data_IF_663914347621
#
_entry.id   IF_663914347621
#
_cell.length_a   1.000
_cell.length_b   1.000
_cell.length_c   1.000
_cell.angle_alpha   90.00
_cell.angle_beta   90.00
_cell.angle_gamma   90.00
#
_symmetry.space_group_name_H-M   'P 1'
#
loop_
_entity.id
_entity.type
_entity.pdbx_description
1 polymer ?
#
# COMPACT_ATOMS: atom_id res chain seq x y z
N UNK A 1 19.75 -14.24 2.60
CA UNK A 1 19.61 -12.77 3.01
C UNK A 1 19.15 -12.36 1.91
N UNK A 2 17.26 -11.77 1.75
CA UNK A 2 16.61 -11.54 0.63
C UNK A 2 17.77 -10.31 -0.05
N UNK A 3 18.20 -10.30 -0.79
CA UNK A 3 18.83 -8.69 -1.64
C UNK A 3 17.59 -7.47 -2.06
N UNK A 4 16.14 -8.25 -1.51
CA UNK A 4 15.38 -6.96 -1.63
C UNK A 4 15.62 -5.71 -0.15
N UNK A 5 16.48 -6.14 0.84
CA UNK A 5 16.27 -5.17 2.13
C UNK A 5 17.47 -4.21 1.17
N UNK A 6 17.05 -3.13 1.29
CA UNK A 6 17.82 -2.09 0.40
C UNK A 6 17.72 -0.97 0.88
N UNK A 7 16.59 -0.51 1.79
CA UNK A 7 16.31 0.35 1.92
C UNK A 7 16.83 0.75 3.53
N UNK A 8 17.88 1.84 3.78
CA UNK A 8 18.21 2.31 4.88
C UNK A 8 17.46 2.78 6.03
N UNK A 9 16.29 4.05 5.45
CA UNK A 9 15.30 4.40 6.84
C UNK A 9 13.97 4.40 5.65
N UNK A 10 13.05 4.12 6.98
CA UNK A 10 11.14 4.40 6.56
C UNK A 10 11.05 5.62 6.63
N UNK A 11 9.75 6.33 5.27
CA UNK A 11 9.02 7.07 5.06
C UNK A 11 8.20 7.11 6.07
N UNK A 12 7.88 7.74 7.46
CA UNK A 12 6.30 7.78 7.95
C UNK A 12 5.43 8.67 7.86
N UNK A 13 6.00 9.46 6.85
CA UNK A 13 5.15 10.63 5.64
C UNK A 13 5.91 10.88 4.70
N UNK A 14 4.91 11.43 3.73
CA UNK A 14 6.05 11.96 2.39
C UNK A 14 6.84 13.43 2.83
N UNK A 15 8.05 12.88 2.22
CA UNK A 15 8.77 14.11 2.98
C UNK A 15 8.69 15.64 2.10
N UNK A 16 8.87 16.42 3.00
CA UNK A 16 8.92 17.57 2.32
C UNK A 16 10.05 18.26 1.40
N UNK A 17 9.84 19.22 0.88
CA UNK A 17 10.70 20.17 0.35
C UNK A 17 11.41 21.24 1.48
N UNK A 18 12.25 22.00 0.87
CA UNK A 18 12.52 23.08 1.68
C UNK A 18 12.06 24.36 1.61
N UNK A 19 10.59 24.31 1.33
CA UNK A 19 9.70 25.27 1.03
C UNK A 19 8.25 24.87 2.09
N UNK A 20 8.21 23.44 2.26
CA UNK A 20 7.23 22.88 3.04
C UNK A 20 6.52 22.50 2.15
N UNK A 21 6.25 21.97 1.07
CA UNK A 21 5.57 21.26 0.07
C UNK A 21 5.83 19.95 -0.16
N UNK A 22 5.18 18.86 0.02
CA UNK A 22 5.67 17.96 -0.12
C UNK A 22 5.84 17.78 -1.45
N UNK A 23 7.23 16.74 -1.66
CA UNK A 23 8.13 15.94 -2.96
C UNK A 23 7.03 15.45 -3.44
N UNK A 24 7.49 15.44 -4.74
CA UNK A 24 6.75 14.28 -6.35
C UNK A 24 6.69 13.49 -6.05
N UNK A 25 6.24 12.86 -5.10
CA UNK A 25 6.66 11.01 -4.50
C UNK A 25 5.15 10.19 -5.12
N UNK A 26 5.18 9.03 -5.23
CA UNK A 26 4.13 8.03 -6.36
C UNK A 26 3.81 7.07 -4.72
N UNK A 27 2.44 7.62 -4.27
CA UNK A 27 2.64 6.44 -3.01
C UNK A 27 1.00 5.68 -3.48
N UNK A 28 0.91 4.18 -2.97
CA UNK A 28 0.27 3.24 -2.89
C UNK A 28 -0.38 2.61 -1.26
N UNK A 29 -1.43 2.40 -0.82
CA UNK A 29 -1.55 1.79 -0.05
C UNK A 29 -2.40 0.25 -0.24
N UNK A 30 -1.42 -0.81 0.25
CA UNK A 30 -2.28 -2.09 0.38
C UNK A 30 -2.95 -2.17 1.93
N UNK A 31 -3.98 -2.78 1.83
CA UNK A 31 -4.57 -2.57 3.24
C UNK A 31 -5.17 -4.49 3.39
N UNK A 32 -4.92 -4.76 4.14
CA UNK A 32 -5.16 -6.19 4.66
C UNK A 32 -6.10 -6.30 5.69
N UNK A 33 -7.75 -6.38 6.00
CA UNK A 33 -8.68 -6.08 6.91
C UNK A 33 -9.11 -7.70 7.86
N UNK A 34 -8.48 -7.05 9.46
CA UNK A 34 -9.05 -8.14 10.16
C UNK A 34 -9.78 -7.58 11.46
N UNK A 35 -11.03 -8.49 11.77
CA UNK A 35 -11.49 -7.60 13.18
C UNK A 35 -11.51 -8.77 13.84
N UNK A 36 -10.17 -8.88 15.07
CA UNK A 36 -10.15 -9.47 15.98
C UNK A 36 -10.29 -9.16 17.06
N UNK A 37 -11.55 -9.72 18.06
CA UNK A 37 -11.35 -9.07 19.57
C UNK A 37 -10.20 -9.94 20.18
N UNK A 38 -9.64 -11.08 19.90
CA UNK A 38 -8.90 -12.10 20.56
C UNK A 38 -7.64 -11.41 20.22
N UNK A 39 -6.63 -11.22 21.38
CA UNK A 39 -4.45 -11.08 20.86
C UNK A 39 -3.91 -11.92 20.37
N UNK A 40 -4.88 -13.09 20.10
CA UNK A 40 -4.52 -14.25 19.22
C UNK A 40 -5.04 -14.02 17.98
N UNK A 41 -4.24 -13.90 16.38
CA UNK A 41 -4.03 -13.48 15.56
C UNK A 41 -5.50 -12.58 14.67
N UNK A 42 -4.61 -12.78 13.32
CA UNK A 42 -5.43 -12.33 12.31
C UNK A 42 -5.52 -10.55 13.06
N UNK A 43 -4.67 -9.54 12.31
CA UNK A 43 -4.22 -7.93 12.73
C UNK A 43 -4.68 -7.32 11.26
N UNK A 44 -4.95 -6.19 11.66
CA UNK A 44 -5.45 -5.21 10.18
C UNK A 44 -3.69 -4.65 10.02
N UNK A 45 -3.54 -5.13 8.63
CA UNK A 45 -1.91 -4.40 7.55
C UNK A 45 -2.37 -3.75 6.95
N UNK A 46 -1.53 -2.25 7.06
CA UNK A 46 -1.62 -1.38 5.99
C UNK A 46 0.01 -1.10 5.54
N UNK A 47 0.02 -1.21 3.84
CA UNK A 47 1.48 -1.18 3.77
C UNK A 47 1.82 -0.46 2.55
N UNK A 48 2.69 0.58 2.85
CA UNK A 48 3.23 1.73 1.89
C UNK A 48 3.69 1.43 1.07
N UNK A 49 3.53 1.43 0.14
CA UNK A 49 4.62 1.59 -1.37
C UNK A 49 5.01 2.68 -1.49
N UNK A 50 6.12 3.10 -2.24
CA UNK A 50 6.50 4.27 -3.23
C UNK A 50 6.99 3.72 -4.24
N UNK A 51 6.19 4.18 -5.65
CA UNK A 51 6.79 4.27 -6.81
C UNK A 51 8.16 4.62 -6.83
N UNK A 52 8.98 3.99 -7.82
CA UNK A 52 10.20 4.83 -8.09
C UNK A 52 10.64 4.58 -9.77
N UNK A 53 10.02 5.57 -10.63
CA UNK A 53 9.83 5.88 -12.01
C UNK A 53 11.12 6.05 -12.57
N UNK A 54 11.72 5.14 -14.10
CA UNK A 54 12.68 6.09 -14.22
C UNK A 54 12.84 7.08 -15.09
N UNK A 55 13.68 8.01 -15.83
CA UNK A 55 13.25 9.08 -16.51
C UNK A 55 12.41 8.63 -18.03
N UNK A 56 12.15 7.85 -18.50
CA UNK A 56 10.51 7.68 -19.37
C UNK A 56 9.56 7.08 -19.14
N UNK A 57 9.15 7.24 -17.25
CA UNK A 57 8.04 7.22 -16.59
C UNK A 57 7.87 5.64 -16.07
N UNK A 58 8.87 5.13 -17.11
CA UNK A 58 8.63 3.29 -16.30
C UNK A 58 8.99 3.08 -14.73
N UNK A 59 8.11 2.11 -14.41
CA UNK A 59 8.55 1.75 -12.73
C UNK A 59 9.79 1.30 -12.86
N UNK A 60 10.74 1.67 -12.06
CA UNK A 60 11.84 0.91 -11.93
C UNK A 60 12.34 0.52 -10.96
N UNK A 61 11.25 0.55 -9.26
CA UNK A 61 11.51 0.04 -8.42
C UNK A 61 10.17 0.55 -7.32
N UNK A 62 9.57 -0.49 -6.71
CA UNK A 62 8.54 -0.20 -5.61
C UNK A 62 9.55 -0.71 -4.02
N UNK A 63 9.13 0.66 -3.27
CA UNK A 63 9.78 0.62 -2.02
C UNK A 63 8.74 0.29 -0.94
N UNK A 64 8.44 -0.94 -0.42
CA UNK A 64 8.03 -0.84 0.86
C UNK A 64 8.66 0.30 2.26
N UNK A 65 7.99 1.27 2.03
CA UNK A 65 8.66 2.49 2.91
C UNK A 65 7.81 2.53 4.29
N UNK A 66 7.14 1.94 4.50
CA UNK A 66 6.30 1.65 6.08
C UNK A 66 5.46 0.82 6.48
N UNK A 67 5.06 0.25 6.79
CA UNK A 67 3.75 -1.26 7.56
C UNK A 67 3.73 -0.73 8.73
N UNK A 68 2.18 -0.07 8.68
CA UNK A 68 1.22 -0.04 10.01
C UNK A 68 0.68 -0.92 10.27
N UNK A 69 0.04 -1.36 11.64
CA UNK A 69 -0.34 -2.17 12.71
C UNK A 69 -1.56 -1.65 13.27
N UNK A 70 -2.42 -1.08 12.44
CA UNK A 70 -3.45 -0.82 13.94
C UNK A 70 -3.86 -1.60 14.95
N UNK A 71 -4.03 -1.05 16.41
CA UNK A 71 -3.99 -1.59 17.50
C UNK A 71 -5.11 -2.57 17.27
N UNK A 72 -5.22 -3.79 17.96
CA UNK A 72 -5.84 -5.08 18.15
C UNK A 72 -7.44 -4.38 18.46
N UNK A 73 -8.49 -5.01 18.26
CA UNK A 73 -10.02 -4.86 18.43
C UNK A 73 -10.73 -3.46 18.29
N UNK A 74 -9.97 -2.81 17.06
CA UNK A 74 -9.83 -1.23 16.31
C UNK A 74 -11.72 -2.00 15.92
N UNK A 75 -12.72 -0.92 15.89
CA UNK A 75 -13.93 -0.79 15.02
C UNK A 75 -13.38 -0.40 13.80
N UNK A 76 -14.21 -0.97 12.72
CA UNK A 76 -14.16 -0.40 11.06
C UNK A 76 -13.83 1.18 10.86
N UNK A 77 -14.60 1.92 11.84
CA UNK A 77 -14.69 3.78 11.82
C UNK A 77 -13.26 4.03 12.24
N UNK A 78 -12.50 3.46 13.80
CA UNK A 78 -11.27 3.77 13.85
C UNK A 78 -9.99 3.58 12.85
N UNK A 79 -10.28 2.43 12.45
CA UNK A 79 -9.22 1.80 10.91
C UNK A 79 -9.45 2.70 10.19
N UNK A 80 -10.80 3.22 9.55
CA UNK A 80 -10.82 4.34 8.74
C UNK A 80 -10.09 5.59 9.18
N UNK A 81 -10.14 5.83 10.26
CA UNK A 81 -9.16 7.24 10.74
C UNK A 81 -7.68 6.45 10.36
N UNK A 82 -7.51 5.71 10.73
CA UNK A 82 -6.03 5.75 10.71
C UNK A 82 -5.46 5.34 9.08
N UNK A 83 -6.37 5.23 8.44
CA UNK A 83 -6.39 5.24 6.64
C UNK A 83 -5.61 6.78 5.92
N UNK A 84 -7.88 7.49 6.51
CA UNK A 84 -7.29 9.06 6.17
C UNK A 84 -6.28 9.63 6.88
N UNK A 85 -5.92 9.09 8.12
CA UNK A 85 -4.68 9.89 8.43
C UNK A 85 -3.61 9.95 7.45
N UNK A 86 -3.01 8.58 7.43
CA UNK A 86 -2.25 8.13 6.40
C UNK A 86 -2.08 8.69 5.12
N UNK A 87 -3.22 8.90 4.12
CA UNK A 87 -3.50 9.06 3.64
C UNK A 87 -2.80 11.08 3.34
N UNK A 88 -3.31 11.78 4.28
CA UNK A 88 -3.20 13.04 4.36
C UNK A 88 -1.32 13.13 5.08
N UNK A 89 -0.98 12.31 5.44
CA UNK A 89 0.20 12.58 5.80
C UNK A 89 1.24 11.64 4.52
N UNK A 90 0.67 11.31 3.80
CA UNK A 90 1.56 10.55 2.58
C UNK A 90 1.20 11.86 1.69
N UNK A 91 0.55 13.09 2.10
CA UNK A 91 0.60 14.06 0.85
C UNK A 91 -0.44 13.88 -0.13
N UNK A 92 -1.69 12.71 0.18
CA UNK A 92 -3.04 12.67 -0.44
C UNK A 92 -3.87 14.02 -0.49
N UNK A 93 -4.68 14.34 -1.42
CA UNK A 93 -5.06 15.52 -1.95
C UNK A 93 -7.00 15.12 -2.57
N UNK A 94 -7.58 16.10 -2.52
CA UNK A 94 -8.62 15.91 -3.10
C UNK A 94 -8.95 16.11 -4.61
N UNK A 95 -7.84 16.90 -4.90
CA UNK A 95 -7.86 16.96 -6.29
C UNK A 95 -6.36 15.74 -6.54
N UNK A 96 -6.65 14.37 -7.19
CA UNK A 96 -6.16 13.36 -7.56
C UNK A 96 -4.80 13.82 -8.47
N UNK A 97 -5.08 14.61 -9.11
CA UNK A 97 -3.60 14.84 -10.05
C UNK A 97 -2.49 15.26 -9.12
N UNK A 98 -3.35 16.04 -8.13
CA UNK A 98 -1.80 17.08 -6.91
C UNK A 98 -1.62 15.74 -6.01
N UNK A 99 -2.38 14.59 -5.93
CA UNK A 99 -2.61 13.83 -4.73
C UNK A 99 -1.31 12.72 -4.66
N UNK A 100 -0.46 13.04 -3.84
CA UNK A 100 0.80 11.56 -3.99
C UNK A 100 0.13 10.33 -3.82
N UNK A 101 -0.95 10.49 -2.99
CA UNK A 101 -1.79 8.93 -2.62
C UNK A 101 -2.41 8.43 -4.00
N UNK A 102 -1.98 7.87 -4.58
CA UNK A 102 -2.66 7.27 -6.03
C UNK A 102 -3.69 6.43 -5.64
N UNK A 103 -3.49 5.31 -5.13
CA UNK A 103 -4.35 4.47 -5.09
C UNK A 103 -4.39 4.29 -3.17
N UNK A 104 -5.66 3.64 -2.56
CA UNK A 104 -5.80 2.56 -0.77
C UNK A 104 -6.29 1.41 -1.87
N UNK A 105 -5.07 0.27 -1.83
CA UNK A 105 -6.21 -0.85 -2.33
C UNK A 105 -6.46 -1.90 -0.92
N UNK A 106 -7.82 -1.64 -1.24
CA UNK A 106 -8.29 -2.98 0.17
C UNK A 106 -9.59 -4.17 -0.40
N UNK A 107 -8.72 -5.73 0.36
CA UNK A 107 -9.53 -6.17 -0.24
C UNK A 107 -10.72 -6.32 0.20
N UNK A 108 -11.69 -5.97 -0.22
CA UNK A 108 -13.40 -5.94 0.23
C UNK A 108 -14.46 -7.03 0.70
N UNK A 109 -13.64 -7.88 -0.02
CA UNK A 109 -14.28 -9.61 0.36
C UNK A 109 -14.60 -9.39 2.10
N UNK A 110 -16.28 -10.26 2.33
CA UNK A 110 -15.98 -10.11 3.67
C UNK A 110 -15.80 -9.29 4.77
N UNK A 111 -14.67 -9.28 5.13
CA UNK A 111 -14.62 -8.18 6.09
C UNK A 111 -14.18 -6.80 5.94
N UNK A 112 -13.47 -6.98 4.74
CA UNK A 112 -13.00 -5.43 4.39
C UNK A 112 -13.54 -4.82 3.84
N UNK A 113 -15.03 -5.44 2.87
CA UNK A 113 -16.58 -4.34 2.72
C UNK A 113 -16.66 -3.43 4.34
N UNK A 114 -16.56 -3.83 5.41
CA UNK A 114 -17.10 -3.30 6.34
C UNK A 114 -15.83 -1.59 6.49
N UNK A 115 -14.68 -1.77 6.39
CA UNK A 115 -13.59 -0.91 6.52
C UNK A 115 -13.86 0.23 4.78
N UNK A 116 -14.33 -0.40 3.64
CA UNK A 116 -14.67 0.83 2.83
C UNK A 116 -16.21 1.76 3.11
N UNK A 117 -17.04 0.84 3.63
CA UNK A 117 -18.24 1.49 3.99
C UNK A 117 -18.39 2.66 5.05
N UNK A 118 -16.95 2.84 5.75
CA UNK A 118 -16.37 3.61 6.26
C UNK A 118 -15.64 4.82 5.92
N UNK A 119 -14.81 4.03 4.85
CA UNK A 119 -14.23 5.27 4.41
C UNK A 119 -14.77 6.18 3.28
N UNK A 120 -15.88 5.52 2.71
CA UNK A 120 -16.81 6.54 2.57
C UNK A 120 -18.22 7.73 3.12
N UNK A 121 -18.03 6.98 4.49
CA UNK A 121 -18.59 8.48 5.47
C UNK A 121 -17.98 9.46 5.49
N UNK A 122 -18.27 10.87 5.49
CA UNK A 122 -17.57 11.89 6.37
C UNK A 122 -17.40 11.61 7.42
N UNK A 123 -15.91 12.31 7.74
CA UNK A 123 -14.87 11.95 9.17
C UNK A 123 -14.41 13.25 9.51
N UNK A 124 -15.14 13.89 10.97
CA UNK A 124 -13.41 15.11 11.55
C UNK A 124 -13.46 13.87 12.49
N UNK A 125 -11.75 14.05 12.40
CA UNK A 125 -10.75 13.66 12.89
C UNK A 125 -10.92 14.15 14.54
N UNK A 126 -11.46 13.24 15.51
CA UNK A 126 -11.44 13.60 16.99
C UNK A 126 -10.98 14.01 17.57
N UNK A 127 -9.54 13.47 17.47
CA UNK A 127 -8.26 14.48 18.11
C UNK A 127 -7.45 15.48 17.71
N UNK A 128 -7.38 15.73 16.32
CA UNK A 128 -7.25 16.91 16.07
C UNK A 128 -8.13 18.09 15.18
N UNK A 129 -9.65 17.65 15.42
CA UNK A 129 -10.78 18.81 14.42
C UNK A 129 -10.45 18.58 13.40
N UNK A 130 -9.84 17.76 12.43
CA UNK A 130 -9.38 18.08 10.95
C UNK A 130 -10.63 17.41 10.44
N UNK A 131 -11.25 18.02 9.23
CA UNK A 131 -11.91 17.31 8.72
C UNK A 131 -11.50 16.40 7.42
N UNK A 132 -11.65 15.00 7.39
CA UNK A 132 -10.96 13.97 6.65
C UNK A 132 -11.91 14.10 5.46
N UNK A 133 -13.00 14.48 5.44
CA UNK A 133 -13.71 14.12 4.33
C UNK A 133 -14.21 12.90 4.00
N UNK A 134 -14.98 12.86 2.56
CA UNK A 134 -15.74 11.30 2.32
C UNK A 134 -14.51 10.85 1.21
N UNK A 135 -14.21 9.74 1.55
CA UNK A 135 -13.52 9.13 -0.16
C UNK A 135 -14.54 8.55 -1.08
N UNK A 136 -14.36 7.94 -1.96
CA UNK A 136 -15.33 6.98 -2.84
C UNK A 136 -13.97 5.74 -3.36
N UNK A 137 -14.73 5.07 -3.92
CA UNK A 137 -14.46 3.83 -4.78
C UNK A 137 -14.18 4.82 -5.99
N UNK A 138 -12.56 3.79 -7.01
CA UNK A 138 -12.27 4.28 -7.83
C UNK A 138 -13.19 3.40 -9.09
N UNK A 139 -13.56 2.36 -8.44
CA UNK A 139 -13.80 0.87 -9.57
C UNK A 139 -15.21 0.33 -9.34
N UNK A 140 -15.75 1.03 -8.26
CA UNK A 140 -17.24 0.53 -8.12
C UNK A 140 -18.33 1.31 -8.15
N UNK A 141 -19.77 1.58 -8.31
CA UNK A 141 -20.57 2.54 -7.79
C UNK A 141 -20.77 2.82 -6.57
N UNK A 142 -20.27 2.09 -5.67
CA UNK A 142 -20.51 2.49 -4.18
C UNK A 142 -21.02 4.16 -3.85
N UNK A 143 -21.23 4.57 -3.33
CA UNK A 143 -22.02 6.07 -3.03
C UNK A 143 -21.28 6.85 -1.94
N UNK A 144 -20.37 7.67 -1.43
CA UNK A 144 -20.15 8.35 -0.76
C UNK A 144 -21.12 9.06 0.16
N UNK A 145 -21.07 9.92 1.19
CA UNK A 145 -22.10 9.98 2.31
C UNK A 145 -22.39 11.17 1.54
N UNK A 146 -20.98 12.24 1.13
CA UNK A 146 -21.06 13.97 0.49
C UNK A 146 -20.54 13.60 -0.58
N UNK A 147 -20.91 14.22 -1.79
CA UNK A 147 -20.21 14.95 -2.43
C UNK A 147 -19.79 16.40 -2.99
N UNK A 148 -18.77 16.83 -3.51
CA UNK A 148 -17.24 15.61 -4.16
C UNK A 148 -16.65 14.90 -3.23
N UNK A 149 -16.77 13.83 -3.19
CA UNK A 149 -15.12 12.91 -2.41
C UNK A 149 -14.13 12.94 -3.12
N UNK A 150 -12.80 12.40 -2.20
CA UNK A 150 -11.97 11.75 -3.05
C UNK A 150 -11.93 10.23 -3.55
N UNK A 151 -12.05 10.33 -4.34
CA UNK A 151 -12.03 9.00 -5.66
C UNK A 151 -10.52 8.38 -5.64
N UNK A 152 -10.34 7.37 -4.20
CA UNK A 152 -8.91 6.59 -3.99
C UNK A 152 -8.82 5.84 -4.02
N UNK A 153 -10.07 4.84 -3.39
CA UNK A 153 -9.93 3.47 -2.56
C UNK A 153 -10.59 2.23 -3.71
N UNK A 154 -9.49 1.44 -4.19
CA UNK A 154 -10.20 0.29 -4.83
C UNK A 154 -10.17 -0.38 -4.26
N UNK A 155 -11.26 -1.04 -4.74
CA UNK A 155 -11.87 -2.33 -3.65
C UNK A 155 -11.96 -3.59 -4.57
N UNK A 156 -10.77 -4.35 -4.06
CA UNK A 156 -10.08 -5.50 -4.62
C UNK A 156 -11.29 -7.19 -4.50
N UNK A 157 -12.53 -6.92 -5.26
CA UNK A 157 -13.41 -7.98 -4.78
C UNK A 157 -13.79 -9.24 -6.04
N UNK A 158 -12.49 -8.97 -6.86
CA UNK A 158 -12.51 -10.14 -8.24
C UNK A 158 -12.28 -11.47 -7.65
N UNK A 159 -13.28 -12.25 -7.83
CA UNK A 159 -12.85 -14.16 -7.92
C UNK A 159 -11.77 -14.36 -8.87
N UNK A 160 -10.82 -15.45 -8.30
CA UNK A 160 -10.11 -16.24 -9.20
C UNK A 160 -8.34 -15.92 -9.26
N UNK A 161 -8.68 -14.11 -8.98
CA UNK A 161 -7.06 -13.74 -9.30
C UNK A 161 -6.27 -14.16 -8.34
N UNK A 162 -6.30 -14.59 -7.51
CA UNK A 162 -5.37 -14.96 -6.58
C UNK A 162 -4.65 -15.63 -6.87
N UNK A 163 -4.18 -16.28 -7.67
CA UNK A 163 -3.22 -17.00 -8.73
C UNK A 163 -2.31 -15.82 -9.26
N UNK A 164 -3.22 -14.85 -9.42
CA UNK A 164 -2.18 -13.93 -10.37
C UNK A 164 -1.73 -13.08 -9.35
N UNK A 165 -2.38 -12.69 -8.51
CA UNK A 165 -1.90 -11.94 -7.05
C UNK A 165 -0.51 -12.52 -6.72
N UNK A 166 -0.75 -13.90 -6.60
CA UNK A 166 0.58 -14.33 -6.19
C UNK A 166 1.86 -14.35 -6.64
N UNK A 167 1.50 -14.84 -8.44
CA UNK A 167 3.18 -14.58 -9.48
C UNK A 167 3.23 -13.19 -9.29
N UNK A 168 1.97 -12.51 -9.27
CA UNK A 168 2.69 -10.80 -9.52
C UNK A 168 3.74 -10.43 -8.06
N UNK A 169 3.39 -10.88 -7.08
CA UNK A 169 4.36 -10.70 -5.94
C UNK A 169 5.46 -11.21 -5.98
N UNK A 170 6.12 -12.71 -6.50
CA UNK A 170 6.87 -13.78 -6.93
C UNK A 170 7.53 -12.66 -7.76
N UNK A 171 7.15 -12.03 -9.07
CA UNK A 171 7.68 -11.65 -10.04
C UNK A 171 8.68 -10.25 -9.65
N UNK A 172 7.95 -9.50 -8.67
CA UNK A 172 8.72 -8.51 -8.04
C UNK A 172 9.53 -8.80 -7.40
N UNK A 173 9.43 -9.63 -6.50
CA UNK A 173 10.92 -10.49 -5.89
C UNK A 173 12.01 -11.16 -6.45
N UNK A 174 11.58 -11.39 -7.15
CA UNK A 174 12.66 -12.50 -8.05
C UNK A 174 13.10 -11.49 -9.09
N UNK A 175 12.51 -10.08 -9.57
CA UNK A 175 13.09 -9.20 -10.44
C UNK A 175 14.11 -8.43 -9.51
N UNK A 176 13.73 -8.39 -8.47
CA UNK A 176 14.40 -7.45 -7.44
C UNK A 176 13.48 -5.81 -7.53
N UNK A 177 12.65 -5.75 -7.97
CA UNK A 177 11.73 -4.74 -8.63
C UNK A 177 11.23 -4.16 -7.32
N UNK A 178 10.87 -5.12 -6.00
CA UNK A 178 10.34 -4.78 -4.68
C UNK A 178 11.74 -4.79 -3.68
N UNK A 179 11.28 -3.67 -2.96
CA UNK A 179 12.16 -3.02 -2.14
C UNK A 179 12.00 -3.13 -0.53
N UNK A 180 12.77 -3.36 0.28
CA UNK A 180 12.42 -3.86 1.78
C UNK A 180 13.40 -2.32 2.93
N UNK A 181 12.54 -2.40 3.98
CA UNK A 181 13.77 -1.99 4.58
C UNK A 181 14.59 -2.87 5.29
N UNK A 182 15.94 -2.24 5.86
CA UNK A 182 16.51 -3.25 6.55
C UNK A 182 16.39 -3.49 8.14
N UNK A 183 16.86 -4.47 8.79
CA UNK A 183 16.36 -4.46 9.85
C UNK A 183 17.64 -4.29 10.89
N UNK A 184 17.34 -3.57 12.42
CA UNK A 184 17.94 -2.71 12.56
C UNK A 184 19.87 -3.46 13.58
N UNK A 185 19.39 -4.93 13.22
CA UNK A 185 20.74 -5.59 13.33
C UNK A 185 21.93 -5.51 11.99
N UNK A 186 21.81 -4.84 10.41
CA UNK A 186 22.01 -4.93 9.62
C UNK A 186 23.02 -3.21 9.67
N UNK A 187 22.18 -2.15 10.30
CA UNK A 187 22.43 -0.72 10.51
C UNK A 187 23.08 -0.56 11.92
N UNK A 188 23.41 -1.44 12.86
CA UNK A 188 23.96 -1.39 14.12
C UNK A 188 25.47 -1.01 13.98
N UNK A 189 25.96 -1.60 12.64
CA UNK A 189 27.38 -1.64 12.19
C UNK A 189 27.46 0.16 11.49
N UNK A 190 26.79 0.71 11.55
CA UNK A 190 26.98 1.93 11.02
C UNK A 190 26.98 3.36 11.75
N UNK A 191 26.08 3.60 13.15
CA UNK A 191 26.49 4.94 13.50
C UNK A 191 25.37 4.51 14.82
N UNK A 192 25.56 4.25 15.96
CA UNK A 192 25.01 4.34 17.24
C UNK A 192 24.99 5.95 17.53
N UNK A 193 23.70 6.50 17.43
CA UNK A 193 23.84 8.32 17.72
C UNK A 193 21.82 7.77 18.22
N UNK A 194 22.68 8.05 19.61
CA UNK A 194 20.98 7.58 20.28
C UNK A 194 20.33 8.31 20.44
N UNK A 195 19.60 8.33 19.31
CA UNK A 195 18.43 9.14 19.36
C UNK A 195 16.96 8.13 18.69
N UNK A 196 16.99 7.17 18.91
CA UNK A 196 15.85 5.89 18.33
C UNK A 196 14.35 6.52 18.50
N UNK A 197 14.20 6.58 17.61
CA UNK A 197 13.36 7.35 16.79
C UNK A 197 12.21 6.30 16.85
N UNK A 198 11.14 6.01 18.13
CA UNK A 198 10.52 4.84 18.39
C UNK A 198 9.67 4.15 16.94
N UNK A 199 9.13 4.97 16.24
CA UNK A 199 8.40 5.37 14.84
C UNK A 199 8.81 4.06 13.80
N UNK A 200 10.06 5.25 13.81
CA UNK A 200 10.92 4.38 12.84
C UNK A 200 11.65 3.08 12.71
N UNK A 201 12.01 2.42 14.47
CA UNK A 201 12.05 1.21 14.86
C UNK A 201 10.50 0.35 14.46
N UNK A 202 9.50 0.70 15.17
CA UNK A 202 8.38 -0.06 14.75
C UNK A 202 7.81 -0.72 13.07
N UNK A 203 8.65 0.43 12.29
CA UNK A 203 8.49 0.14 10.75
C UNK A 203 9.16 -0.73 10.58
N UNK A 204 10.93 -0.86 11.00
CA UNK A 204 11.65 -2.24 10.91
C UNK A 204 11.01 -3.19 11.17
N UNK A 205 10.30 -3.03 12.50
CA UNK A 205 9.92 -4.19 13.70
C UNK A 205 8.87 -4.90 12.67
N UNK A 206 8.00 -4.02 11.41
CA UNK A 206 6.78 -4.77 10.91
C UNK A 206 7.55 -5.09 9.50
N UNK A 207 8.89 -4.61 9.36
CA UNK A 207 9.68 -5.49 7.96
C UNK A 207 9.69 -6.45 8.57
N UNK A 208 10.19 -7.05 9.51
CA UNK A 208 10.76 -8.16 9.85
C UNK A 208 9.47 -8.88 10.27
N UNK A 209 8.27 -8.46 10.94
CA UNK A 209 7.07 -9.96 10.96
C UNK A 209 6.78 -9.82 9.54
N UNK A 210 6.79 -8.82 8.32
CA UNK A 210 6.56 -9.71 7.12
C UNK A 210 7.86 -10.55 6.55
N UNK A 211 8.90 -10.48 6.79
CA UNK A 211 9.79 -11.27 6.06
C UNK A 211 9.38 -13.02 6.86
N UNK A 212 9.09 -12.76 7.97
CA UNK A 212 8.68 -13.94 9.04
C UNK A 212 7.54 -14.56 8.23
N UNK A 213 6.25 -14.08 7.93
CA UNK A 213 5.14 -14.10 7.47
C UNK A 213 5.59 -14.62 6.21
N UNK A 214 6.02 -14.10 5.38
CA UNK A 214 6.60 -14.84 3.75
C UNK A 214 7.10 -15.85 3.97
N UNK A 215 8.32 -15.93 4.76
CA UNK A 215 8.71 -17.30 5.19
C UNK A 215 8.64 -18.23 5.54
N UNK A 216 7.07 -18.05 6.21
CA UNK A 216 6.16 -18.87 7.06
C UNK A 216 5.14 -19.91 5.67
N UNK A 217 5.27 -18.88 4.74
CA UNK A 217 3.93 -19.62 3.40
C UNK A 217 5.09 -20.37 2.29
N UNK A 218 4.28 -21.49 2.31
CA UNK A 218 4.59 -22.41 1.56
C UNK A 218 3.47 -22.34 -0.21
N UNK A 219 4.04 -22.03 -0.75
CA UNK A 219 3.63 -22.54 -2.54
C UNK A 219 2.08 -24.05 -2.57
N UNK A 220 1.12 -23.69 -2.72
CA UNK A 220 0.48 -24.69 -3.14
C UNK A 220 -0.27 -24.80 -4.29
N UNK A 221 0.16 -25.88 -5.74
CA UNK A 221 -0.30 -25.91 -7.03
C UNK A 221 -1.09 -26.67 -7.09
N UNK A 222 -2.12 -26.21 -7.40
CA UNK A 222 -3.48 -27.54 -8.10
C UNK A 222 -3.43 -27.66 -8.92
N UNK A 223 -3.98 -28.39 -10.31
CA UNK A 223 -3.98 -28.61 -10.86
C UNK A 223 -4.79 -27.06 -12.09
N UNK A 224 -5.67 -26.23 -11.13
CA UNK A 224 -6.34 -25.14 -11.93
C UNK A 224 -6.07 -23.96 -11.24
N UNK A 225 -5.19 -24.02 -9.70
CA UNK A 225 -4.78 -22.84 -8.82
C UNK A 225 -3.59 -22.76 -8.31
N UNK A 226 -2.93 -21.57 -8.18
CA UNK A 226 -1.96 -21.42 -7.17
C UNK A 226 -2.28 -20.87 -5.60
N UNK A 227 -2.03 -21.07 -4.58
CA UNK A 227 -2.42 -20.91 -3.72
C UNK A 227 -1.51 -20.53 -2.49
N UNK A 228 -1.39 -20.05 -1.60
CA UNK A 228 -0.46 -19.62 -0.41
C UNK A 228 -0.75 -20.21 0.78
N UNK A 229 -0.31 -21.34 1.41
CA UNK A 229 -0.37 -21.66 2.78
C UNK A 229 0.34 -21.38 3.58
N UNK A 230 -0.08 -21.05 5.11
CA UNK A 230 0.42 -21.09 6.17
C UNK A 230 1.13 -22.38 6.91
N UNK A 231 2.53 -22.11 7.10
CA UNK A 231 3.02 -23.94 7.91
C UNK A 231 2.94 -23.44 9.28
N UNK A 232 3.07 -22.38 9.35
CA UNK A 232 2.39 -22.53 10.90
C UNK A 232 1.03 -21.43 11.02
N UNK A 233 0.40 -21.50 11.49
CA UNK A 233 -1.23 -20.88 11.79
C UNK A 233 -0.93 -19.86 13.24
N UNK A 234 0.05 -20.19 13.61
CA UNK A 234 0.49 -18.78 15.15
C UNK A 234 1.01 -17.33 14.07
N UNK A 235 1.63 -18.13 12.81
CA UNK A 235 2.02 -16.79 12.38
C UNK A 235 1.21 -16.67 11.40
N UNK A 236 0.48 -15.01 11.01
CA UNK A 236 -0.34 -14.46 10.13
C UNK A 236 0.35 -14.01 8.85
N UNK A 237 -0.83 -13.71 8.12
CA UNK A 237 -0.07 -13.50 6.42
C UNK A 237 -0.49 -11.99 5.95
N UNK A 238 -1.28 -11.18 7.24
CA UNK A 238 -1.69 -9.79 6.77
C UNK A 238 -1.10 -9.06 5.85
N UNK A 239 0.13 -8.82 6.32
CA UNK A 239 1.11 -7.84 6.06
C UNK A 239 1.62 -8.60 4.27
N UNK A 240 1.50 -9.76 4.33
CA UNK A 240 2.03 -10.38 2.80
C UNK A 240 0.66 -9.83 2.24
N UNK A 241 -0.47 -10.34 2.51
CA UNK A 241 -1.90 -10.39 2.00
C UNK A 241 -1.60 -8.78 1.10
N UNK A 242 -1.57 -8.03 2.37
CA UNK A 242 -1.68 -6.01 1.88
C UNK A 242 -0.61 -6.02 0.93
N UNK A 243 0.63 -6.24 0.62
CA UNK A 243 2.17 -5.92 0.35
C UNK A 243 1.04 -6.70 -1.11
N UNK A 244 1.16 -7.54 -1.23
CA UNK A 244 0.47 -8.48 -2.62
C UNK A 244 -0.64 -8.00 -2.99
N UNK A 245 -1.93 -7.05 -2.66
CA UNK A 245 -2.82 -6.49 -3.26
C UNK A 245 -2.34 -5.15 -3.96
N UNK A 246 -1.67 -4.48 -3.47
CA UNK A 246 -0.86 -3.30 -3.96
C UNK A 246 -0.19 -3.11 -4.81
N UNK A 247 0.91 -4.37 -4.65
CA UNK A 247 1.71 -4.79 -5.90
C UNK A 247 0.86 -5.57 -7.56
N UNK A 248 -0.42 -5.95 -7.15
CA UNK A 248 -0.75 -6.02 -7.70
C UNK A 248 -1.84 -5.05 -8.67
N UNK A 249 -2.51 -4.44 -7.72
CA UNK A 249 -2.87 -3.10 -8.35
C UNK A 249 -2.03 -2.16 -9.33
N UNK A 250 -0.72 -1.98 -8.75
CA UNK A 250 0.45 -1.54 -9.58
C UNK A 250 1.04 -2.33 -10.59
N UNK A 251 1.21 -3.34 -10.63
CA UNK A 251 0.74 -4.61 -12.12
C UNK A 251 -0.36 -3.84 -13.22
N UNK A 252 -1.41 -4.08 -12.81
CA UNK A 252 -2.42 -4.09 -13.49
C UNK A 252 -2.36 -2.11 -14.55
N UNK A 253 -2.25 -1.43 -13.36
CA UNK A 253 -2.95 0.13 -14.17
C UNK A 253 -1.64 1.34 -14.28
N UNK A 254 -0.51 0.86 -13.45
CA UNK A 254 0.65 1.40 -13.19
C UNK A 254 1.96 1.27 -14.04
N UNK A 255 2.20 -0.26 -14.13
CA UNK A 255 3.07 -0.27 -15.52
C UNK A 255 2.71 -0.42 -17.11
N UNK A 256 1.71 -0.61 -17.02
CA UNK A 256 1.20 -0.43 -18.72
C UNK A 256 0.66 0.67 -19.03
N UNK A 257 0.80 2.09 -18.18
CA UNK A 257 0.23 3.56 -19.13
C UNK A 257 2.08 4.14 -19.48
N UNK A 258 1.57 3.14 -20.74
CA UNK A 258 2.84 3.50 -21.89
C UNK A 258 2.27 4.52 -22.93
N UNK A 259 2.66 5.82 -22.79
CA UNK A 259 2.92 6.89 -23.18
C UNK A 259 1.41 7.46 -24.36
N UNK A 260 0.47 8.22 -23.57
CA UNK A 260 -0.50 8.99 -24.78
C UNK A 260 0.41 9.54 -25.91
N UNK A 261 0.89 9.09 -27.02
CA UNK A 261 1.47 9.29 -28.10
C UNK A 261 1.22 10.71 -27.96
N UNK A 262 1.99 12.15 -27.73
CA UNK A 262 1.73 13.46 -28.25
C UNK A 262 1.73 13.22 -29.56
N UNK A 263 0.71 13.55 -30.31
CA UNK A 263 0.50 13.74 -31.69
C UNK A 263 1.04 15.14 -31.84
N UNK A 264 2.47 15.40 -32.71
CA UNK A 264 2.74 15.94 -33.04
C UNK A 264 1.41 17.07 -34.03
N UNK A 265 1.41 18.09 -33.79
CA UNK A 265 0.15 18.42 -35.15
C UNK A 265 0.77 18.95 -36.13
N UNK A 266 2.19 18.77 -36.33
CA UNK A 266 3.05 18.79 -37.17
C UNK A 266 2.78 17.73 -39.11
N UNK A 267 2.44 16.47 -38.26
CA UNK A 267 2.53 15.92 -39.48
C UNK A 267 1.53 15.90 -40.69
N UNK A 268 2.29 16.35 -41.24
CA UNK A 268 2.29 16.95 -43.05
C UNK A 268 0.71 15.75 -43.36
N UNK A 269 -0.60 16.55 -43.67
CA UNK A 269 -1.55 15.70 -44.82
C UNK A 269 -1.20 15.44 -46.24
N UNK A 270 -0.88 14.41 -46.23
CA UNK A 270 -0.41 14.07 -47.78
C UNK A 270 -1.47 13.60 -48.28
N UNK A 271 -2.44 14.48 -49.57
CA UNK A 271 -3.45 13.90 -49.75
C UNK A 271 -3.28 13.17 -51.30
N UNK A 272 -3.56 11.94 -50.97
CA UNK A 272 -3.54 11.29 -52.63
C UNK A 272 -4.75 11.55 -52.97
#
# INVERSE_FOLDING_TARGET
MLKIRTLDKPELNCPKDKRGNFELNEYIFGVDVARSNSQSNNKTAIVVLKIIRNKTGTIRQIQAVNIVEPPNGLSFKEQSLIVKRLFYAYGGHSDILKSRVKAIVVDGNVIGKGLIDRLLEDLTDPDTNEELGCFDTINTDQKPDVTPAIEVVYDLTAQGINGEIIRTFIDYVETEKLKLLKINDEIKGKSVNSNVNLEEDKARIHTQYLIDEISNLKLESTQKSITVKQVLKKIDKDRYSALAYALYYIFLFLEKEEVEEVYDEDDSLVYF
#
